data_IF_841823105334
#
_entry.id   IF_841823105334
#
_cell.length_a   1.000
_cell.length_b   1.000
_cell.length_c   1.000
_cell.angle_alpha   90.00
_cell.angle_beta   90.00
_cell.angle_gamma   90.00
#
_symmetry.space_group_name_H-M   'P 1'
#
loop_
_entity.id
_entity.type
_entity.pdbx_description
1 polymer ?
#
# COMPACT_ATOMS: atom_id res chain seq x y z
N UNK A 1 2.02 51.78 -50.92
CA UNK A 1 1.48 50.70 -50.97
C UNK A 1 1.77 49.01 -50.42
N UNK A 2 1.88 49.61 -49.40
CA UNK A 2 2.33 48.55 -48.44
C UNK A 2 1.08 47.78 -46.88
N UNK A 3 0.14 49.07 -46.83
CA UNK A 3 -0.48 49.05 -45.82
C UNK A 3 -1.73 48.57 -45.51
N UNK A 4 -2.53 48.02 -47.52
CA UNK A 4 -3.51 47.15 -47.93
C UNK A 4 -3.29 45.58 -47.62
N UNK A 5 -1.94 45.15 -47.97
CA UNK A 5 -1.63 43.80 -47.63
C UNK A 5 -1.75 43.30 -45.92
N UNK A 6 -1.39 44.23 -45.36
CA UNK A 6 -1.05 43.43 -43.35
C UNK A 6 -2.28 43.21 -42.96
N UNK A 7 -3.67 44.33 -43.58
CA UNK A 7 -4.92 43.91 -42.77
C UNK A 7 -5.87 43.01 -43.15
N UNK A 8 -5.35 42.10 -44.22
CA UNK A 8 -6.09 41.11 -44.75
C UNK A 8 -5.66 39.41 -44.52
N UNK A 9 -4.26 39.94 -43.10
CA UNK A 9 -3.49 38.70 -42.66
C UNK A 9 -3.95 38.43 -41.40
N UNK A 10 -4.67 39.74 -41.09
CA UNK A 10 -5.28 39.69 -39.61
C UNK A 10 -6.61 39.11 -39.53
N UNK A 11 -7.02 38.86 -40.52
CA UNK A 11 -8.50 38.51 -40.37
C UNK A 11 -8.80 37.00 -40.61
N UNK A 12 -7.92 36.16 -40.72
CA UNK A 12 -7.62 34.61 -41.09
C UNK A 12 -7.22 33.81 -40.47
N UNK A 13 -6.81 34.41 -39.02
CA UNK A 13 -6.31 33.32 -37.79
C UNK A 13 -6.94 33.17 -36.97
N UNK A 14 -8.00 33.30 -36.81
CA UNK A 14 -9.31 33.21 -36.12
C UNK A 14 -10.37 31.79 -36.33
N UNK A 15 -9.73 30.28 -36.85
CA UNK A 15 -10.22 29.22 -36.82
C UNK A 15 -8.83 28.54 -36.45
N UNK A 16 -8.41 27.42 -35.62
CA UNK A 16 -9.07 26.70 -34.86
C UNK A 16 -8.18 26.47 -33.57
N UNK A 17 -9.00 26.80 -32.82
CA UNK A 17 -8.34 26.05 -31.27
C UNK A 17 -8.87 25.51 -30.78
N UNK A 18 -8.26 23.92 -31.59
CA UNK A 18 -8.51 22.19 -30.66
C UNK A 18 -7.99 22.04 -29.68
N UNK A 19 -8.08 22.49 -28.85
CA UNK A 19 -7.71 21.87 -26.97
C UNK A 19 -8.05 20.90 -27.23
N UNK A 20 -7.41 19.74 -27.01
CA UNK A 20 -7.81 18.49 -26.94
C UNK A 20 -8.14 18.31 -25.36
N UNK A 21 -9.38 18.28 -25.26
CA UNK A 21 -9.65 18.25 -23.63
C UNK A 21 -9.95 16.72 -23.75
N UNK A 22 -8.51 16.31 -23.26
CA UNK A 22 -9.01 14.70 -22.63
C UNK A 22 -10.55 14.87 -21.71
N UNK A 23 -11.62 14.37 -22.56
CA UNK A 23 -12.77 14.10 -21.34
C UNK A 23 -12.20 12.70 -20.86
N UNK A 24 -11.52 12.99 -19.86
CA UNK A 24 -11.82 12.01 -18.53
C UNK A 24 -13.60 12.17 -18.37
N UNK A 25 -13.46 11.06 -18.75
CA UNK A 25 -15.42 10.97 -18.99
C UNK A 25 -15.69 11.13 -17.17
N UNK A 26 -16.61 12.50 -17.25
CA UNK A 26 -17.48 12.50 -16.16
C UNK A 26 -18.79 11.55 -15.66
N UNK A 27 -18.55 10.27 -15.95
CA UNK A 27 -19.35 9.53 -15.31
C UNK A 27 -19.52 9.73 -13.49
N UNK A 28 -19.41 10.23 -13.52
CA UNK A 28 -20.18 10.58 -11.94
C UNK A 28 -21.33 11.96 -11.59
N UNK A 29 -21.89 11.69 -13.09
CA UNK A 29 -23.46 11.58 -12.45
C UNK A 29 -24.55 10.43 -12.22
N UNK A 30 -24.64 10.97 -10.68
CA UNK A 30 -25.83 10.75 -9.85
C UNK A 30 -26.00 9.28 -9.68
N UNK A 31 -25.34 8.35 -9.76
CA UNK A 31 -25.62 7.27 -9.76
C UNK A 31 -25.88 6.82 -7.90
N UNK A 32 -27.32 7.58 -7.11
CA UNK A 32 -27.43 6.86 -5.88
C UNK A 32 -26.80 6.07 -5.32
N UNK A 33 -26.66 5.26 -5.47
CA UNK A 33 -25.98 3.43 -5.18
C UNK A 33 -24.50 3.42 -5.48
N UNK A 34 -23.94 4.10 -4.56
CA UNK A 34 -22.70 4.14 -4.29
C UNK A 34 -21.84 2.28 -4.31
N UNK A 35 -21.02 1.98 -4.83
CA UNK A 35 -20.47 0.62 -4.67
C UNK A 35 -20.09 0.87 -3.13
N UNK A 36 -20.94 -0.60 -2.64
CA UNK A 36 -20.63 -1.05 -1.29
C UNK A 36 -19.20 -0.82 -0.73
N UNK A 37 -18.43 -0.90 -1.59
CA UNK A 37 -16.77 -0.32 -1.14
C UNK A 37 -16.26 1.07 -0.82
N UNK A 38 -16.83 1.40 -1.75
CA UNK A 38 -16.95 3.26 -1.37
C UNK A 38 -18.15 3.63 -0.51
N UNK A 39 -19.07 3.14 -0.25
CA UNK A 39 -19.42 3.24 1.11
C UNK A 39 -18.43 3.02 2.73
N UNK A 40 -18.28 1.83 2.27
CA UNK A 40 -17.41 1.50 3.84
C UNK A 40 -16.03 2.05 4.01
N UNK A 41 -15.34 2.55 2.98
CA UNK A 41 -14.56 3.36 2.80
C UNK A 41 -14.83 4.90 3.08
N UNK A 42 -15.90 5.26 3.00
CA UNK A 42 -16.81 6.65 3.04
C UNK A 42 -17.21 6.57 4.51
N UNK A 43 -17.52 5.80 5.43
CA UNK A 43 -17.78 5.05 5.96
C UNK A 43 -16.83 5.28 7.62
N UNK A 44 -15.67 4.30 6.82
CA UNK A 44 -14.66 4.34 8.14
C UNK A 44 -14.18 5.54 7.98
N UNK A 45 -13.70 6.40 6.40
CA UNK A 45 -12.98 7.67 6.68
C UNK A 45 -14.01 8.76 7.81
N UNK A 46 -15.48 8.60 8.12
CA UNK A 46 -15.99 9.15 8.65
C UNK A 46 -16.29 9.39 9.83
N UNK A 47 -16.07 7.78 10.52
CA UNK A 47 -15.76 7.80 11.87
C UNK A 47 -14.01 7.83 12.33
N UNK A 48 -13.38 7.80 11.57
CA UNK A 48 -11.79 7.87 12.01
C UNK A 48 -11.71 9.46 12.22
N UNK A 49 -12.12 10.17 11.62
CA UNK A 49 -12.51 11.99 11.27
C UNK A 49 -13.46 12.40 12.21
N UNK A 50 -14.30 11.93 12.99
CA UNK A 50 -15.21 11.55 14.13
C UNK A 50 -14.02 12.06 15.20
N UNK A 51 -13.92 11.07 15.12
CA UNK A 51 -12.78 10.88 16.79
C UNK A 51 -11.45 11.38 16.85
N UNK A 52 -11.08 11.89 15.41
CA UNK A 52 -9.85 12.44 15.88
C UNK A 52 -9.93 13.80 15.25
N UNK A 53 -10.39 14.40 14.44
CA UNK A 53 -10.78 15.80 14.01
C UNK A 53 -10.12 15.84 12.87
N UNK A 54 -10.50 16.97 11.69
CA UNK A 54 -10.12 17.02 10.47
C UNK A 54 -8.42 17.39 10.26
N UNK A 55 -7.79 16.52 10.65
CA UNK A 55 -5.96 16.72 10.61
C UNK A 55 -5.36 16.08 9.41
N UNK A 56 -4.13 16.75 9.11
CA UNK A 56 -3.72 16.36 8.00
C UNK A 56 -2.80 14.93 8.38
N UNK A 57 -2.76 14.20 9.61
CA UNK A 57 -2.43 13.15 10.28
C UNK A 57 -4.01 12.39 10.01
N UNK A 58 -4.65 12.96 10.92
CA UNK A 58 -6.06 12.00 10.69
C UNK A 58 -6.31 11.50 9.45
N UNK A 59 -6.14 12.78 8.20
CA UNK A 59 -6.53 12.36 6.80
C UNK A 59 -5.57 10.63 6.33
N UNK A 60 -4.14 10.73 6.71
CA UNK A 60 -3.43 9.81 6.60
C UNK A 60 -3.61 8.89 6.89
N UNK A 61 -3.98 8.62 7.87
CA UNK A 61 -4.63 7.35 8.94
C UNK A 61 -5.56 6.80 8.32
N UNK A 62 -6.80 7.56 8.33
CA UNK A 62 -8.17 7.32 7.04
C UNK A 62 -7.81 6.34 5.90
N UNK A 63 -6.61 7.38 4.79
CA UNK A 63 -6.79 6.64 3.92
C UNK A 63 -5.38 5.66 4.07
N UNK A 64 -4.91 5.35 5.03
CA UNK A 64 -4.31 3.87 5.37
C UNK A 64 -5.43 3.04 6.05
N UNK A 65 -5.87 3.62 6.92
CA UNK A 65 -7.02 2.16 7.24
C UNK A 65 -8.20 2.00 6.03
N UNK A 66 -8.46 3.30 5.16
CA UNK A 66 -9.17 2.10 3.81
C UNK A 66 -8.48 1.16 2.80
N UNK A 67 -7.08 1.78 2.63
CA UNK A 67 -6.28 1.35 1.93
C UNK A 67 -6.27 -0.20 2.44
N UNK A 68 -5.90 -0.59 3.83
CA UNK A 68 -5.17 -1.86 4.19
C UNK A 68 -7.06 -2.75 4.55
N UNK A 69 -8.20 -1.90 4.17
CA UNK A 69 -9.32 -2.62 4.91
C UNK A 69 -9.82 -2.81 6.49
N UNK A 70 -9.03 -1.82 6.93
CA UNK A 70 -9.29 -1.66 8.48
C UNK A 70 -10.52 -1.32 9.24
N UNK A 71 -11.18 -2.08 10.07
CA UNK A 71 -12.57 -1.52 10.77
C UNK A 71 -12.03 -1.62 12.31
N UNK A 72 -12.79 -0.85 13.04
CA UNK A 72 -12.04 -0.16 14.14
C UNK A 72 -13.54 -0.35 14.91
N UNK A 73 -13.66 -0.83 16.09
CA UNK A 73 -14.77 -1.09 16.61
C UNK A 73 -15.58 0.29 17.63
N UNK A 74 -14.38 1.13 17.80
CA UNK A 74 -14.99 2.37 18.96
C UNK A 74 -13.86 3.18 18.59
N UNK A 75 -14.17 4.75 19.08
CA UNK A 75 -13.47 5.75 18.68
C UNK A 75 -11.96 5.79 19.95
N UNK A 76 -12.50 4.93 20.89
CA UNK A 76 -10.93 5.12 21.53
C UNK A 76 -10.28 4.06 20.98
N UNK A 77 -10.27 2.50 20.39
CA UNK A 77 -9.36 2.08 19.09
C UNK A 77 -8.88 2.77 18.67
N UNK A 78 -9.87 3.83 17.46
CA UNK A 78 -9.46 5.07 16.45
C UNK A 78 -8.20 5.66 16.88
N UNK A 79 -8.59 6.16 18.24
CA UNK A 79 -7.51 6.53 18.48
C UNK A 79 -5.92 6.41 19.23
N UNK A 80 -6.32 5.10 19.43
CA UNK A 80 -5.16 4.15 19.97
C UNK A 80 -4.34 3.58 18.93
N UNK A 81 -5.22 2.95 17.87
CA UNK A 81 -4.57 2.70 16.28
C UNK A 81 -4.13 4.04 15.44
N UNK A 82 -4.51 4.71 16.16
CA UNK A 82 -3.88 5.99 15.44
C UNK A 82 -2.47 6.12 15.84
N UNK A 83 -2.17 6.50 17.73
CA UNK A 83 -1.13 6.82 17.86
C UNK A 83 0.11 5.79 17.95
N UNK A 84 -0.22 4.94 18.00
CA UNK A 84 0.38 3.55 17.06
C UNK A 84 1.08 3.60 15.66
N UNK A 85 0.10 4.27 14.70
CA UNK A 85 0.31 4.48 13.47
C UNK A 85 1.12 5.61 13.74
N UNK A 86 1.16 6.90 14.13
CA UNK A 86 1.94 8.19 13.79
C UNK A 86 3.54 7.89 14.81
N UNK A 87 3.35 6.91 15.85
CA UNK A 87 4.73 6.21 15.94
C UNK A 87 5.55 5.29 15.06
N UNK A 88 4.58 4.55 14.26
CA UNK A 88 5.32 3.84 13.12
C UNK A 88 5.90 5.02 11.87
N UNK A 89 5.06 5.86 11.84
CA UNK A 89 5.22 7.10 10.66
C UNK A 89 6.66 7.03 11.11
N UNK A 90 7.03 7.80 12.29
CA UNK A 90 8.02 8.60 12.87
C UNK A 90 9.54 7.51 12.82
N UNK A 91 9.19 6.05 13.18
CA UNK A 91 9.89 4.87 12.82
C UNK A 91 10.38 4.86 11.17
N UNK A 92 9.33 4.87 10.36
CA UNK A 92 9.66 4.31 9.17
C UNK A 92 10.44 5.62 8.74
N UNK A 93 10.21 7.35 8.89
CA UNK A 93 11.07 7.73 8.67
C UNK A 93 12.42 8.56 9.08
N UNK A 94 12.78 8.41 10.75
CA UNK A 94 14.05 8.10 11.44
C UNK A 94 14.98 7.05 10.71
N UNK A 95 14.27 6.19 10.29
CA UNK A 95 14.94 4.58 9.94
C UNK A 95 15.90 4.87 8.36
N UNK A 96 14.72 5.35 7.63
CA UNK A 96 15.03 6.09 6.15
C UNK A 96 15.82 7.05 6.04
N UNK A 97 15.67 7.97 7.08
CA UNK A 97 17.21 9.09 6.89
C UNK A 97 18.72 8.68 7.51
N UNK A 98 18.76 7.58 8.03
CA UNK A 98 19.99 6.87 8.09
C UNK A 98 20.89 6.26 7.17
N UNK A 99 19.80 6.36 5.97
CA UNK A 99 21.02 5.39 4.60
C UNK A 99 21.30 4.55 4.75
N UNK A 100 20.79 3.29 5.18
CA UNK A 100 20.35 2.01 5.52
C UNK A 100 20.37 1.35 4.02
N UNK A 101 21.04 -0.20 4.01
CA UNK A 101 20.86 -0.58 2.76
C UNK A 101 19.50 -0.86 2.20
N UNK A 102 18.35 -0.82 3.28
CA UNK A 102 17.30 -1.32 3.26
C UNK A 102 16.32 -0.02 3.85
N UNK A 103 14.85 0.39 3.56
CA UNK A 103 13.80 0.80 3.78
C UNK A 103 12.85 0.82 4.52
N UNK A 104 12.28 0.97 5.28
CA UNK A 104 11.36 1.19 6.04
C UNK A 104 9.61 1.36 5.31
N UNK A 105 8.72 1.16 4.69
CA UNK A 105 7.20 1.38 4.57
C UNK A 105 6.54 1.36 5.55
N UNK A 106 5.21 2.03 5.18
CA UNK A 106 3.82 1.87 5.78
C UNK A 106 3.33 0.79 4.89
N UNK A 107 3.19 0.11 6.02
CA UNK A 107 2.55 -1.53 5.47
C UNK A 107 1.06 -2.26 6.57
N UNK A 108 0.37 -2.73 6.43
CA UNK A 108 -0.79 -3.49 6.75
C UNK A 108 -0.90 -3.90 8.27
N UNK A 109 0.60 -3.50 8.73
CA UNK A 109 1.15 -4.14 10.39
C UNK A 109 1.33 -2.44 10.78
N UNK A 110 1.73 -0.75 10.02
CA UNK A 110 1.76 -0.09 10.59
C UNK A 110 0.59 0.21 12.03
N UNK A 111 -0.28 0.17 11.90
CA UNK A 111 -1.18 0.34 13.20
C UNK A 111 -1.21 -1.04 14.49
N UNK A 112 -0.26 -1.80 14.53
CA UNK A 112 -0.12 -2.46 15.59
C UNK A 112 0.58 -2.77 16.52
N UNK A 113 0.98 -2.77 17.75
CA UNK A 113 2.06 -2.23 18.66
C UNK A 113 2.98 -3.65 18.56
N UNK A 114 4.24 -4.13 19.11
CA UNK A 114 5.50 -4.97 18.92
C UNK A 114 4.46 -6.02 20.14
N UNK A 115 3.64 -5.69 20.65
CA UNK A 115 3.20 -6.97 21.52
C UNK A 115 1.78 -7.90 20.47
N UNK A 116 1.44 -6.79 20.25
CA UNK A 116 -0.15 -7.22 19.47
C UNK A 116 0.64 -7.94 17.49
N UNK A 117 1.57 -7.60 17.61
CA UNK A 117 2.66 -8.44 16.16
C UNK A 117 3.21 -9.11 16.31
N UNK A 118 3.64 -9.52 17.66
CA UNK A 118 4.54 -10.61 18.02
C UNK A 118 3.43 -11.51 18.55
N UNK A 119 2.01 -11.26 19.56
CA UNK A 119 1.25 -12.06 19.47
C UNK A 119 0.43 -12.79 18.43
N UNK A 120 0.44 -12.55 17.46
CA UNK A 120 -0.73 -12.59 16.26
C UNK A 120 0.01 -13.31 14.82
N UNK A 121 1.57 -12.56 15.10
CA UNK A 121 1.85 -12.75 13.48
C UNK A 121 3.20 -13.45 13.24
N UNK A 122 3.72 -13.93 14.90
CA UNK A 122 5.04 -14.51 14.64
C UNK A 122 4.19 -16.20 14.81
N UNK A 123 5.34 -16.93 14.68
CA UNK A 123 5.05 -18.46 14.94
C UNK A 123 5.85 -18.97 16.24
N UNK A 124 5.12 -19.47 16.56
CA UNK A 124 6.11 -20.68 17.91
C UNK A 124 6.91 -21.22 17.69
N UNK A 125 8.00 -20.91 18.07
CA UNK A 125 9.46 -22.16 17.93
C UNK A 125 8.44 -23.19 17.96
N UNK A 126 9.62 -23.91 16.77
CA UNK A 126 8.99 -25.70 16.59
C UNK A 126 10.46 -26.66 16.32
N UNK A 127 10.65 -27.04 17.82
CA UNK A 127 11.21 -28.34 17.57
C UNK A 127 11.17 -29.25 16.78
N UNK A 128 11.85 -28.82 15.28
CA UNK A 128 11.90 -30.12 14.43
C UNK A 128 12.47 -30.85 14.31
N UNK A 129 12.31 -32.49 14.19
CA UNK A 129 12.42 -33.49 14.25
C UNK A 129 13.28 -33.98 13.07
N UNK A 130 12.69 -33.38 12.00
CA UNK A 130 12.72 -33.97 10.60
C UNK A 130 14.03 -32.72 9.57
N UNK A 131 14.57 -32.14 10.58
CA UNK A 131 15.81 -31.72 9.94
C UNK A 131 16.87 -32.24 10.67
N UNK A 132 17.28 -33.39 11.57
CA UNK A 132 18.74 -33.96 11.74
C UNK A 132 18.92 -35.40 11.15
N UNK A 133 17.92 -35.57 10.02
CA UNK A 133 18.47 -36.76 8.89
C UNK A 133 18.07 -35.93 7.76
N UNK A 134 19.15 -35.30 7.36
CA UNK A 134 19.53 -34.89 5.75
C UNK A 134 19.69 -35.61 4.73
N UNK A 135 19.42 -35.91 3.45
CA UNK A 135 19.64 -36.68 2.77
C UNK A 135 20.74 -36.00 1.48
N UNK A 136 20.92 -35.05 1.66
CA UNK A 136 21.58 -33.92 0.60
C UNK A 136 22.62 -34.52 0.71
N UNK A 137 22.81 -34.21 -1.08
CA UNK A 137 24.08 -34.84 -2.02
C UNK A 137 24.32 -33.39 -2.17
N UNK A 138 25.77 -33.13 -1.51
CA UNK A 138 26.45 -31.85 -2.09
C UNK A 138 27.20 -32.10 -3.12
N UNK A 139 26.91 -31.24 -4.15
CA UNK A 139 27.17 -30.96 -5.90
C UNK A 139 28.40 -29.63 -5.79
N UNK A 140 29.26 -30.11 -7.02
CA UNK A 140 30.43 -28.96 -7.37
C UNK A 140 29.43 -27.91 -7.49
N UNK A 141 30.08 -26.80 -6.29
CA UNK A 141 29.56 -25.62 -6.20
C UNK A 141 29.66 -24.80 -7.25
N UNK A 142 30.85 -25.01 -7.59
CA UNK A 142 31.49 -24.71 -9.60
C UNK A 142 30.70 -24.12 -10.35
N UNK A 143 29.61 -25.36 -10.57
CA UNK A 143 28.57 -25.38 -11.41
C UNK A 143 27.59 -24.41 -11.43
N UNK A 144 27.44 -23.93 -10.53
CA UNK A 144 25.78 -22.96 -9.72
C UNK A 144 25.84 -21.50 -10.57
N UNK A 145 24.90 -20.68 -11.17
CA UNK A 145 25.07 -19.80 -11.49
C UNK A 145 25.57 -18.26 -10.50
N UNK A 146 25.62 -17.19 -10.64
CA UNK A 146 26.11 -16.34 -10.05
C UNK A 146 24.58 -15.85 -9.03
N UNK A 147 23.96 -15.65 -9.98
CA UNK A 147 22.28 -15.48 -9.21
C UNK A 147 20.83 -16.50 -10.13
N UNK A 148 20.26 -16.45 -9.15
CA UNK A 148 18.97 -17.49 -9.31
C UNK A 148 18.03 -16.91 -8.92
N UNK A 149 16.73 -16.82 -9.44
CA UNK A 149 15.21 -16.47 -9.19
C UNK A 149 14.70 -17.43 -9.98
N UNK A 150 13.65 -18.29 -8.90
CA UNK A 150 12.91 -19.46 -9.43
C UNK A 150 11.52 -18.93 -9.91
N UNK A 151 11.17 -17.66 -9.59
CA UNK A 151 10.35 -16.99 -10.05
C UNK A 151 10.06 -17.08 -11.87
N UNK A 152 11.49 -16.76 -12.09
CA UNK A 152 11.61 -16.66 -13.59
C UNK A 152 11.37 -18.32 -13.93
N UNK A 153 11.55 -19.16 -13.54
CA UNK A 153 11.10 -20.68 -13.87
C UNK A 153 10.19 -20.90 -13.80
N UNK A 154 8.80 -20.02 -13.65
CA UNK A 154 7.48 -20.05 -13.27
C UNK A 154 7.15 -21.33 -12.10
N UNK A 155 8.02 -21.94 -11.44
CA UNK A 155 8.15 -22.64 -10.37
C UNK A 155 7.60 -22.48 -8.56
N UNK A 156 7.43 -20.72 -9.11
CA UNK A 156 6.95 -20.83 -7.40
C UNK A 156 5.48 -19.86 -7.62
N UNK A 157 4.78 -20.01 -6.58
CA UNK A 157 3.18 -20.21 -6.47
C UNK A 157 3.29 -18.56 -6.07
N UNK A 158 1.96 -18.10 -5.89
CA UNK A 158 1.78 -16.92 -5.43
C UNK A 158 1.55 -16.82 -4.12
N UNK A 159 2.38 -15.24 -3.49
CA UNK A 159 2.26 -15.20 -2.32
C UNK A 159 1.38 -14.89 -1.56
N UNK A 160 0.93 -16.19 -0.25
CA UNK A 160 -0.14 -16.27 0.63
C UNK A 160 -0.34 -15.19 1.74
N UNK A 161 -1.18 -15.32 2.57
CA UNK A 161 -1.12 -14.68 3.56
C UNK A 161 -1.66 -15.70 4.73
N UNK A 162 -0.67 -15.83 5.67
CA UNK A 162 -0.59 -16.24 6.88
C UNK A 162 -2.29 -15.91 8.35
N UNK A 163 -2.62 -14.87 7.81
CA UNK A 163 -3.74 -14.06 8.44
C UNK A 163 -2.98 -14.28 9.78
N UNK A 164 -3.62 -14.57 11.41
CA UNK A 164 -3.55 -14.53 12.54
C UNK A 164 -3.01 -15.50 13.04
N UNK A 165 -2.94 -17.36 12.30
CA UNK A 165 -2.83 -18.39 13.16
C UNK A 165 -1.31 -18.23 13.44
N UNK A 166 -0.48 -18.11 13.43
CA UNK A 166 1.06 -18.15 13.63
C UNK A 166 1.68 -19.53 12.66
N UNK A 167 0.69 -20.13 11.66
CA UNK A 167 0.90 -20.97 11.16
C UNK A 167 2.05 -21.30 9.89
N UNK A 168 2.72 -20.08 9.64
CA UNK A 168 3.94 -19.96 8.70
C UNK A 168 4.26 -21.03 8.62
N UNK A 169 4.84 -21.97 9.44
CA UNK A 169 5.05 -23.67 9.60
C UNK A 169 4.86 -24.36 8.07
N UNK A 170 3.30 -24.05 7.85
CA UNK A 170 2.74 -24.80 6.35
C UNK A 170 2.98 -24.00 5.56
N UNK A 171 3.59 -22.44 5.10
CA UNK A 171 4.12 -21.91 4.22
C UNK A 171 5.14 -21.86 3.44
N UNK A 172 6.26 -22.87 4.38
CA UNK A 172 7.80 -22.79 4.14
C UNK A 172 8.21 -23.82 3.15
#
# INVERSE_FOLDING_TARGET
MAHARILLLALAALATATVAVASSSSFAVSNPIRPVTERAASTLESTVLAALGRTRHALRFARFAVRYGKSYESAAEVRRRFRIFSESLEEVRSTNRKGLSYRLGINRFSDMSWEEFQATRLGAAQTCSATLAGNHLMRDAAALPETKDWREDGIVSPVKDQSHCGSCWTFR
#
